data_IF_208710453442
#
_entry.id   IF_208710453442
#
_cell.length_a   1.000
_cell.length_b   1.000
_cell.length_c   1.000
_cell.angle_alpha   90.00
_cell.angle_beta   90.00
_cell.angle_gamma   90.00
#
_symmetry.space_group_name_H-M   'P 1'
#
loop_
_entity.id
_entity.type
_entity.pdbx_description
1 polymer ?
#
# COMPACT_ATOMS: atom_id res chain seq x y z
N UNK A 1 -13.07 5.61 -3.32
CA UNK A 1 -13.71 5.72 -1.60
C UNK A 1 -14.54 5.99 -1.93
N UNK A 2 -15.44 5.62 -0.95
CA UNK A 2 -17.04 5.37 -0.43
C UNK A 2 -16.88 6.99 0.37
N UNK A 3 -17.44 7.71 0.51
CA UNK A 3 -17.77 9.09 1.10
C UNK A 3 -18.79 8.73 2.51
N UNK A 4 -19.70 7.58 2.24
CA UNK A 4 -20.42 7.04 3.35
C UNK A 4 -20.48 5.49 3.51
N UNK A 5 -20.88 5.19 4.84
CA UNK A 5 -21.36 3.32 5.04
C UNK A 5 -21.72 2.65 4.27
N UNK A 6 -23.55 3.75 3.64
CA UNK A 6 -24.18 3.63 2.57
C UNK A 6 -23.43 3.14 1.54
N UNK A 7 -22.91 4.13 1.25
CA UNK A 7 -22.40 3.76 -0.49
C UNK A 7 -20.89 2.65 -0.78
N UNK A 8 -20.32 2.80 0.34
CA UNK A 8 -19.78 1.59 0.63
C UNK A 8 -20.45 -0.16 0.87
N UNK A 9 -21.32 -0.19 1.12
CA UNK A 9 -21.98 -1.18 1.27
C UNK A 9 -23.35 -1.51 0.30
N UNK A 10 -23.39 -0.42 -0.66
CA UNK A 10 -24.04 -0.62 -1.77
C UNK A 10 -23.08 -1.08 -2.96
N UNK A 11 -21.93 -0.37 -3.38
CA UNK A 11 -20.85 -1.12 -4.07
C UNK A 11 -20.64 -1.86 -3.35
N UNK A 12 -20.05 -2.97 -2.24
CA UNK A 12 -19.62 -4.19 -2.25
C UNK A 12 -20.58 -4.92 -2.35
N UNK A 13 -22.25 -4.82 -2.58
CA UNK A 13 -22.97 -5.79 -2.73
C UNK A 13 -23.48 -5.91 -4.30
N UNK A 14 -22.81 -4.82 -4.94
CA UNK A 14 -23.02 -4.76 -6.40
C UNK A 14 -21.97 -5.59 -6.91
N UNK A 15 -21.01 -5.32 -6.40
CA UNK A 15 -19.57 -6.26 -6.74
C UNK A 15 -19.59 -7.31 -7.04
N UNK A 16 -20.34 -7.82 -5.13
CA UNK A 16 -20.36 -9.40 -4.68
C UNK A 16 -21.58 -9.86 -6.32
N UNK A 17 -22.85 -9.32 -6.52
CA UNK A 17 -23.78 -9.59 -7.36
C UNK A 17 -22.99 -9.93 -9.01
N UNK A 18 -22.29 -8.48 -9.20
CA UNK A 18 -21.39 -9.52 -11.03
C UNK A 18 -20.58 -9.72 -10.51
N UNK A 19 -19.85 -10.60 -9.46
CA UNK A 19 -18.83 -11.22 -9.40
C UNK A 19 -19.15 -12.67 -9.58
N UNK A 20 -20.60 -12.57 -9.17
CA UNK A 20 -21.05 -14.37 -8.63
C UNK A 20 -21.65 -14.48 -10.43
N UNK A 21 -22.14 -13.57 -11.01
CA UNK A 21 -22.35 -13.53 -12.43
C UNK A 21 -21.45 -14.34 -13.45
N UNK A 22 -20.41 -13.95 -13.01
CA UNK A 22 -19.20 -14.40 -13.55
C UNK A 22 -18.25 -16.04 -12.95
N UNK A 23 -18.82 -16.74 -12.14
CA UNK A 23 -18.54 -17.52 -11.50
C UNK A 23 -17.39 -17.00 -9.92
N UNK A 24 -17.36 -15.78 -9.95
CA UNK A 24 -16.58 -15.75 -9.27
C UNK A 24 -16.81 -14.74 -7.63
N UNK A 25 -16.37 -15.24 -6.40
CA UNK A 25 -16.94 -15.02 -4.93
C UNK A 25 -16.10 -14.25 -4.31
N UNK A 26 -16.45 -13.31 -3.51
CA UNK A 26 -16.37 -12.68 -2.64
C UNK A 26 -15.28 -13.20 -1.67
N UNK A 27 -14.01 -12.93 -1.29
CA UNK A 27 -13.35 -13.86 0.18
C UNK A 27 -13.74 -12.67 1.16
N UNK A 28 -14.44 -13.21 2.05
CA UNK A 28 -14.69 -12.53 2.93
C UNK A 28 -13.62 -12.39 4.22
N UNK A 29 -13.01 -13.39 4.42
CA UNK A 29 -11.62 -13.18 5.03
C UNK A 29 -10.80 -12.62 4.64
N UNK A 30 -9.89 -12.57 3.25
CA UNK A 30 -9.02 -11.80 2.60
C UNK A 30 -9.60 -10.14 2.64
N UNK A 31 -10.91 -9.42 2.40
CA UNK A 31 -11.19 -8.33 2.48
C UNK A 31 -11.41 -7.76 4.07
N UNK A 32 -11.02 -6.77 3.93
CA UNK A 32 -10.98 -6.04 5.16
C UNK A 32 -11.72 -4.36 4.78
N UNK A 33 -12.16 -3.78 5.31
CA UNK A 33 -12.79 -2.57 5.85
C UNK A 33 -11.77 -1.73 6.85
N UNK A 34 -11.76 -0.51 6.09
CA UNK A 34 -10.87 0.78 6.24
C UNK A 34 -11.80 2.14 6.63
N UNK A 35 -11.66 2.68 7.70
CA UNK A 35 -12.21 4.45 7.51
C UNK A 35 -11.26 5.34 8.43
N UNK A 36 -11.58 6.34 7.74
CA UNK A 36 -10.93 7.56 8.18
C UNK A 36 -11.54 8.17 8.96
N UNK A 37 -11.49 7.56 10.69
CA UNK A 37 -12.34 7.77 11.50
C UNK A 37 -12.72 6.77 12.28
N UNK A 38 -14.46 6.71 12.67
CA UNK A 38 -15.02 6.05 14.11
C UNK A 38 -14.96 4.71 12.65
N UNK A 39 -14.83 3.28 13.15
CA UNK A 39 -14.36 1.83 13.03
C UNK A 39 -15.75 1.64 13.39
N UNK A 40 -16.83 1.40 13.20
CA UNK A 40 -18.23 0.35 13.23
C UNK A 40 -17.74 -0.81 12.76
N UNK A 41 -18.49 -2.06 13.83
CA UNK A 41 -18.12 -3.43 13.23
C UNK A 41 -19.37 -4.08 11.92
N UNK A 42 -18.49 -4.41 10.64
CA UNK A 42 -19.53 -4.78 9.24
C UNK A 42 -19.72 -5.92 9.22
N UNK A 43 -20.85 -6.40 8.52
CA UNK A 43 -21.73 -7.50 8.13
C UNK A 43 -21.71 -7.74 6.74
N UNK A 44 -21.62 -8.79 5.93
CA UNK A 44 -22.17 -8.93 4.60
C UNK A 44 -22.43 -10.30 4.49
N UNK A 45 -23.99 -10.67 4.16
CA UNK A 45 -24.39 -12.17 4.64
C UNK A 45 -24.27 -12.88 5.60
N UNK A 46 -24.28 -12.11 6.62
CA UNK A 46 -24.00 -12.98 7.86
C UNK A 46 -22.56 -13.04 8.21
N UNK A 47 -21.59 -12.93 7.29
CA UNK A 47 -20.28 -13.04 7.89
C UNK A 47 -19.49 -11.56 8.31
N UNK A 48 -19.06 -11.35 9.37
CA UNK A 48 -18.25 -10.05 10.09
C UNK A 48 -17.11 -9.78 9.13
N UNK A 49 -16.95 -8.65 8.50
CA UNK A 49 -15.83 -8.38 8.13
C UNK A 49 -14.87 -8.22 8.98
N UNK A 50 -13.53 -7.99 8.66
CA UNK A 50 -12.20 -7.76 9.55
C UNK A 50 -12.20 -6.26 9.26
N UNK A 51 -12.55 -4.87 10.28
CA UNK A 51 -12.21 -4.17 10.13
C UNK A 51 -10.83 -3.64 10.75
N UNK A 52 -9.87 -3.10 10.14
CA UNK A 52 -8.62 -2.70 10.24
C UNK A 52 -8.25 -1.08 10.14
N UNK A 53 -6.94 -0.61 11.12
CA UNK A 53 -6.77 0.29 10.97
C UNK A 53 -5.49 1.04 10.27
N UNK A 54 -4.73 -0.27 9.85
CA UNK A 54 -3.57 -0.06 8.99
C UNK A 54 -3.92 -1.50 7.69
N UNK A 55 -3.28 -1.40 6.35
CA UNK A 55 -3.87 -2.19 5.80
C UNK A 55 -2.34 -1.81 4.24
N UNK A 56 -1.99 -2.70 3.77
CA UNK A 56 -0.74 -2.99 3.06
C UNK A 56 -1.75 -3.25 1.44
N UNK A 57 -1.94 -2.29 0.55
CA UNK A 57 -2.23 -1.86 -0.78
C UNK A 57 -1.36 -1.86 -1.66
N UNK A 58 -1.11 -3.03 -2.46
CA UNK A 58 -0.02 -2.78 -3.93
C UNK A 58 0.83 -2.41 -3.01
N UNK A 59 1.74 -2.98 -1.94
CA UNK A 59 2.85 -2.75 -1.16
C UNK A 59 2.94 -1.51 -0.33
N UNK A 60 1.82 -0.63 -0.58
CA UNK A 60 1.78 0.53 0.40
C UNK A 60 1.75 0.56 1.06
N UNK A 61 1.59 0.91 2.94
CA UNK A 61 1.08 1.19 3.80
C UNK A 61 0.01 2.11 3.39
N UNK A 62 -1.15 2.03 3.65
CA UNK A 62 -2.65 2.71 4.27
C UNK A 62 -2.66 3.13 5.71
N UNK A 63 -2.83 3.84 6.49
CA UNK A 63 -3.04 3.98 8.06
C UNK A 63 -4.70 5.16 7.56
N UNK A 64 -5.25 4.68 8.64
CA UNK A 64 -6.79 5.11 8.91
C UNK A 64 -6.49 6.88 9.53
N UNK A 65 -5.66 7.21 9.82
CA UNK A 65 -5.18 8.16 10.55
C UNK A 65 -4.42 9.10 8.78
N UNK A 66 -4.44 8.74 7.96
CA UNK A 66 -3.55 9.37 6.56
C UNK A 66 -2.06 9.79 6.96
N UNK A 67 -1.63 9.17 8.23
CA UNK A 67 0.21 9.10 8.43
C UNK A 67 0.98 8.31 7.22
N UNK A 68 1.26 9.32 6.25
CA UNK A 68 2.57 8.39 5.82
C UNK A 68 3.91 8.49 6.29
N UNK A 69 3.93 9.25 7.19
CA UNK A 69 5.25 9.41 8.07
C UNK A 69 5.90 7.36 7.86
N UNK A 70 4.70 6.60 8.57
CA UNK A 70 5.37 5.19 8.65
C UNK A 70 5.82 4.54 7.52
N UNK A 71 5.26 4.96 6.23
CA UNK A 71 5.13 4.58 5.22
C UNK A 71 6.81 5.16 4.31
N UNK A 72 7.02 6.05 4.28
CA UNK A 72 8.11 6.84 4.34
C UNK A 72 9.26 6.63 4.79
N UNK A 73 9.18 6.01 6.50
CA UNK A 73 10.54 5.68 6.92
C UNK A 73 10.51 3.98 6.28
N UNK A 74 9.43 3.03 6.01
CA UNK A 74 9.96 2.39 5.91
C UNK A 74 10.72 1.92 4.13
N UNK A 75 10.06 2.66 3.40
CA UNK A 75 10.93 2.76 2.21
C UNK A 75 12.20 3.25 2.52
N UNK A 76 12.40 4.14 3.36
CA UNK A 76 14.02 4.30 3.60
C UNK A 76 14.59 3.47 4.01
N UNK A 77 13.86 2.37 5.14
CA UNK A 77 14.36 1.03 5.63
C UNK A 77 14.97 0.37 4.16
N UNK A 78 14.17 0.16 3.76
CA UNK A 78 14.01 -0.96 2.30
C UNK A 78 15.16 -0.38 1.13
N UNK A 79 15.51 0.98 0.88
CA UNK A 79 16.82 1.36 0.32
C UNK A 79 17.56 1.26 1.10
N UNK A 80 18.02 1.39 2.18
CA UNK A 80 19.38 1.11 2.92
C UNK A 80 19.79 -0.32 3.04
N UNK A 81 18.69 -1.15 3.11
CA UNK A 81 18.73 -2.58 2.84
C UNK A 81 19.53 -2.63 1.35
N UNK A 82 19.17 -1.65 0.29
CA UNK A 82 19.14 -1.91 -1.11
C UNK A 82 20.33 -1.52 -1.08
N UNK A 83 20.89 -0.59 -0.15
CA UNK A 83 22.46 -0.26 -0.78
C UNK A 83 23.65 -1.28 0.14
N UNK A 84 22.88 -2.06 1.36
CA UNK A 84 23.80 -2.38 1.90
C UNK A 84 24.27 -3.92 0.83
N UNK A 85 22.93 -4.47 0.52
CA UNK A 85 22.97 -5.47 -0.40
C UNK A 85 23.92 -5.54 -2.25
N UNK A 86 23.84 -4.28 -2.35
CA UNK A 86 25.22 -3.80 -3.37
C UNK A 86 26.53 -3.12 -3.40
N UNK A 87 26.66 -3.24 -1.49
CA UNK A 87 27.95 -2.50 -0.95
C UNK A 87 29.41 -3.20 -1.58
N UNK A 88 29.15 -4.33 -1.66
CA UNK A 88 30.28 -5.30 -2.21
C UNK A 88 30.31 -4.73 -3.49
N UNK A 89 29.61 -4.60 -4.58
CA UNK A 89 29.61 -4.63 -6.40
C UNK A 89 30.40 -2.62 -6.09
N UNK A 90 29.65 -2.26 -5.21
CA UNK A 90 29.91 -0.76 -5.29
C UNK A 90 31.36 -0.37 -5.11
N UNK A 91 31.51 -1.22 -4.30
CA UNK A 91 33.35 -1.03 -3.72
C UNK A 91 34.44 -1.65 -4.57
N UNK A 92 33.46 -2.30 -5.18
CA UNK A 92 34.98 -3.21 -6.20
C UNK A 92 35.42 -2.31 -7.00
N UNK A 93 36.51 -2.61 -7.53
CA UNK A 93 37.91 -1.61 -8.41
C UNK A 93 37.75 -2.30 -9.82
N UNK A 94 36.80 -3.47 -9.63
CA UNK A 94 36.68 -4.02 -11.52
C UNK A 94 35.91 -3.74 -11.94
N UNK A 95 34.73 -2.72 -11.35
CA UNK A 95 33.60 -2.50 -11.92
C UNK A 95 33.36 -1.05 -12.15
N UNK A 96 32.80 -0.70 -13.50
CA UNK A 96 33.34 0.73 -14.11
C UNK A 96 32.41 1.88 -13.26
N UNK A 97 32.47 3.13 -13.17
CA UNK A 97 31.39 4.12 -12.40
C UNK A 97 29.92 4.14 -13.10
N UNK A 98 30.04 4.31 -14.57
CA UNK A 98 28.92 3.90 -15.13
C UNK A 98 27.76 2.84 -14.69
N UNK A 99 28.80 1.63 -14.78
CA UNK A 99 28.15 0.54 -14.57
C UNK A 99 27.45 0.89 -12.67
N UNK A 100 28.12 1.05 -12.12
CA UNK A 100 27.33 1.33 -11.29
C UNK A 100 26.23 1.79 -10.99
N UNK A 101 26.61 3.30 -11.08
CA UNK A 101 25.48 4.53 -11.66
C UNK A 101 24.21 3.75 -11.95
N UNK A 102 24.06 3.08 -12.96
CA UNK A 102 22.75 2.33 -13.63
C UNK A 102 22.49 1.49 -12.66
N UNK A 103 23.31 0.71 -11.92
CA UNK A 103 23.02 -0.20 -10.54
C UNK A 103 22.00 0.23 -9.90
N UNK A 104 22.67 1.50 -9.24
CA UNK A 104 22.27 2.05 -8.14
C UNK A 104 20.90 3.45 -8.92
N UNK A 105 20.57 3.45 -9.96
CA UNK A 105 19.29 3.54 -10.72
C UNK A 105 18.46 2.62 -11.04
N UNK A 106 18.66 1.81 -11.31
CA UNK A 106 17.95 0.67 -11.73
C UNK A 106 17.59 -0.41 -10.17
N UNK A 107 18.11 -0.23 -9.21
CA UNK A 107 17.78 -0.90 -7.98
C UNK A 107 17.72 -0.17 -6.56
N UNK A 108 17.87 0.46 -6.81
CA UNK A 108 17.59 1.63 -5.51
C UNK A 108 16.93 2.76 -5.65
N UNK A 109 16.60 3.39 -6.79
CA UNK A 109 15.42 4.42 -7.16
C UNK A 109 14.33 4.27 -6.63
N UNK A 110 13.94 2.92 -7.87
CA UNK A 110 12.34 2.12 -7.58
C UNK A 110 11.88 1.64 -6.00
N UNK A 111 12.94 1.63 -5.57
CA UNK A 111 12.60 0.88 -4.14
C UNK A 111 11.99 2.70 -3.33
N UNK A 112 12.11 3.92 -3.59
CA UNK A 112 11.52 5.07 -3.06
C UNK A 112 10.45 5.29 -3.93
N UNK A 113 10.40 5.40 -5.45
CA UNK A 113 9.41 5.86 -6.35
C UNK A 113 8.28 5.07 -6.08
N UNK A 114 8.52 3.53 -6.02
CA UNK A 114 7.58 2.58 -6.04
C UNK A 114 6.74 3.26 -5.13
N UNK A 115 4.75 2.97 -5.45
CA UNK A 115 4.06 3.65 -4.10
C UNK A 115 4.03 5.31 -4.22
N UNK A 116 4.90 6.36 -4.57
CA UNK A 116 4.86 7.69 -4.57
C UNK A 116 3.84 8.13 -4.86
N UNK A 117 2.80 7.19 -6.03
CA UNK A 117 1.59 8.01 -6.03
C UNK A 117 0.22 7.67 -5.09
N UNK A 118 0.87 7.07 -4.05
CA UNK A 118 -0.04 6.84 -2.87
C UNK A 118 -0.01 7.66 -1.97
N UNK A 119 1.17 8.71 -2.23
CA UNK A 119 1.27 9.37 -0.80
C UNK A 119 0.31 11.08 -1.09
N UNK A 120 -0.41 10.82 -0.18
CA UNK A 120 -1.17 12.19 -0.24
C UNK A 120 -0.16 13.63 0.38
N UNK A 121 -0.21 14.50 -0.50
CA UNK A 121 0.42 15.54 0.55
C UNK A 121 -0.98 15.74 1.29
N UNK A 122 -0.34 16.35 2.83
CA UNK A 122 -1.67 16.86 4.00
C UNK A 122 -1.13 18.52 3.34
N UNK A 123 -1.92 19.18 3.02
CA UNK A 123 -2.19 20.72 3.24
C UNK A 123 -1.44 21.24 4.27
N UNK A 124 -0.68 21.74 4.00
CA UNK A 124 -0.13 22.75 5.43
C UNK A 124 -1.02 23.73 6.14
N UNK A 125 -1.07 22.92 7.28
CA UNK A 125 -1.60 23.80 8.37
C UNK A 125 -0.76 25.11 8.47
N UNK A 126 -2.25 26.14 8.03
CA UNK A 126 -2.11 27.54 8.57
C UNK A 126 -2.01 28.16 9.34
#
# INVERSE_FOLDING_TARGET
MAESEEELKSLLMKVKEDSEKVGLKLNIQKNKIMAFGSITSWQIGGETMETVRDFIFLGSKITADGDFTHEIKRHLLFRRKAMINLDSILKSRDITLPTKVCLVKAMVFPVIIYGCESLTIKKAEH
#
